data_IF_734251648450
#
_entry.id   IF_734251648450
#
_cell.length_a   1.000
_cell.length_b   1.000
_cell.length_c   1.000
_cell.angle_alpha   90.00
_cell.angle_beta   90.00
_cell.angle_gamma   90.00
#
_symmetry.space_group_name_H-M   'P 1'
#
loop_
_entity.id
_entity.type
_entity.pdbx_description
1 polymer ?
#
# COMPACT_ATOMS: atom_id res chain seq x y z
N UNK A 1 -11.83 -30.29 -0.18
CA UNK A 1 -9.73 -30.19 -0.46
C UNK A 1 -9.91 -29.29 1.20
N UNK A 2 -8.88 -29.28 1.79
CA UNK A 2 -8.87 -28.76 2.96
C UNK A 2 -7.58 -27.96 2.70
N UNK A 3 -7.78 -26.65 3.34
CA UNK A 3 -6.82 -25.43 2.94
C UNK A 3 -5.29 -26.23 4.24
N UNK A 4 -3.91 -26.27 3.53
CA UNK A 4 -3.17 -26.33 4.98
C UNK A 4 -2.78 -24.73 5.03
N UNK A 5 -2.68 -24.73 6.53
CA UNK A 5 -2.39 -23.44 7.21
C UNK A 5 -1.69 -22.55 6.74
N UNK A 6 -0.59 -23.12 6.05
CA UNK A 6 0.13 -22.03 5.06
C UNK A 6 -0.47 -21.82 3.84
N UNK A 7 -1.42 -22.17 3.04
CA UNK A 7 -2.44 -21.63 2.12
C UNK A 7 -3.34 -20.97 2.55
N UNK A 8 -3.59 -21.05 3.99
CA UNK A 8 -4.88 -20.48 4.39
C UNK A 8 -4.00 -18.62 4.87
N UNK A 9 -2.81 -18.56 5.04
CA UNK A 9 -2.68 -17.31 5.76
C UNK A 9 -1.97 -16.79 4.58
N UNK A 10 -1.79 -17.22 3.83
CA UNK A 10 -1.15 -16.92 2.05
C UNK A 10 -2.19 -16.04 1.67
N UNK A 11 -4.02 -16.95 1.97
CA UNK A 11 -5.02 -16.25 1.09
C UNK A 11 -5.25 -15.08 2.00
N UNK A 12 -5.46 -15.10 3.18
CA UNK A 12 -5.50 -14.03 4.32
C UNK A 12 -4.70 -12.68 3.48
N UNK A 13 -3.45 -12.84 3.66
CA UNK A 13 -2.69 -11.52 2.88
C UNK A 13 -2.67 -11.33 1.51
N UNK A 14 -3.54 -12.17 0.65
CA UNK A 14 -4.38 -11.13 -0.42
C UNK A 14 -5.64 -10.91 -0.02
N UNK A 15 -6.32 -11.01 0.83
CA UNK A 15 -7.46 -10.50 1.36
C UNK A 15 -7.44 -9.18 1.58
N UNK A 16 -6.32 -9.08 2.46
CA UNK A 16 -6.10 -8.02 3.27
C UNK A 16 -5.35 -6.95 1.85
N UNK A 17 -4.23 -7.16 1.58
CA UNK A 17 -4.20 -6.61 0.34
C UNK A 17 -5.01 -6.32 -0.57
N UNK A 18 -6.02 -6.75 -0.86
CA UNK A 18 -7.34 -6.47 -1.61
C UNK A 18 -8.27 -5.27 -0.64
N UNK A 19 -8.13 -5.67 -0.01
CA UNK A 19 -9.28 -4.65 1.51
C UNK A 19 -8.41 -3.36 1.06
N UNK A 20 -7.09 -3.26 1.48
CA UNK A 20 -6.23 -2.10 0.82
C UNK A 20 -6.77 -0.92 -0.33
N UNK A 21 -6.12 -2.00 -0.99
CA UNK A 21 -6.70 -1.56 -2.87
C UNK A 21 -8.07 -0.61 -2.29
N UNK A 22 -9.03 -1.49 -2.38
CA UNK A 22 -10.21 -0.94 -2.15
C UNK A 22 -10.75 -0.25 -1.57
N UNK A 23 -10.22 0.22 -0.42
CA UNK A 23 -9.98 1.48 0.61
C UNK A 23 -9.41 2.77 0.33
N UNK A 24 -8.40 2.30 -0.48
CA UNK A 24 -7.88 3.17 -1.19
C UNK A 24 -8.49 3.94 -2.56
N UNK A 25 -9.10 3.08 -3.00
CA UNK A 25 -9.52 3.17 -4.60
C UNK A 25 -10.85 4.25 -3.74
N UNK A 26 -11.82 3.20 -2.79
CA UNK A 26 -13.07 4.23 -2.60
C UNK A 26 -12.65 5.52 -1.95
N UNK A 27 -11.88 6.14 -1.37
CA UNK A 27 -11.10 7.51 -1.04
C UNK A 27 -10.06 8.11 -2.67
N UNK A 28 -9.60 7.28 -3.19
CA UNK A 28 -8.93 8.14 -4.69
C UNK A 28 -9.14 7.05 -5.93
N UNK A 29 -10.66 7.11 -6.55
CA UNK A 29 -10.58 6.24 -8.01
C UNK A 29 -9.59 6.25 -8.77
N UNK A 30 -9.22 7.85 -8.76
CA UNK A 30 -7.67 7.11 -9.78
C UNK A 30 -6.93 6.86 -9.59
N UNK A 31 -6.27 6.51 -8.70
CA UNK A 31 -5.70 5.53 -8.30
C UNK A 31 -5.50 4.01 -9.20
N UNK A 32 -6.83 3.94 -9.46
CA UNK A 32 -6.98 2.48 -9.94
C UNK A 32 -5.86 1.67 -11.60
N UNK A 33 -5.92 3.33 -12.24
CA UNK A 33 -5.54 2.90 -13.80
C UNK A 33 -3.80 3.18 -13.42
N UNK A 34 -3.00 3.38 -12.45
CA UNK A 34 -1.71 3.49 -11.54
C UNK A 34 -1.41 2.64 -10.49
N UNK A 35 -2.24 2.06 -9.86
CA UNK A 35 -1.72 1.10 -8.67
C UNK A 35 -0.90 0.21 -9.52
N UNK A 36 -0.62 -0.84 -9.23
CA UNK A 36 0.23 -2.02 -9.54
C UNK A 36 0.43 -2.83 -8.16
N UNK A 37 -0.28 -3.92 -8.69
CA UNK A 37 -0.39 -5.40 -7.59
C UNK A 37 1.01 -6.73 -8.04
N UNK A 38 1.35 -6.91 -7.21
CA UNK A 38 2.29 -7.57 -7.50
C UNK A 38 1.50 -8.81 -7.79
N UNK A 39 1.91 -10.23 -8.58
CA UNK A 39 1.16 -11.25 -8.55
C UNK A 39 1.75 -12.54 -7.68
N UNK A 40 2.65 -12.41 -7.01
CA UNK A 40 3.24 -13.22 -6.34
C UNK A 40 2.92 -13.23 -4.48
N UNK A 41 3.75 -11.64 -4.46
CA UNK A 41 3.58 -11.27 -3.07
C UNK A 41 2.42 -10.65 -2.67
N UNK A 42 1.75 -10.30 -1.22
CA UNK A 42 0.91 -9.62 -0.56
C UNK A 42 1.79 -8.08 -1.00
N UNK A 43 2.13 -7.65 -2.36
CA UNK A 43 2.51 -6.25 -2.23
C UNK A 43 1.54 -5.23 -2.95
N UNK A 44 1.59 -4.05 -2.99
CA UNK A 44 1.17 -3.35 -3.96
C UNK A 44 1.99 -1.76 -3.95
N UNK A 45 2.14 -1.14 -5.22
CA UNK A 45 3.14 -0.27 -5.92
C UNK A 45 1.83 0.48 -5.99
N UNK A 46 2.43 2.36 -5.33
CA UNK A 46 1.43 3.53 -6.13
C UNK A 46 2.86 4.39 -6.53
N UNK A 47 2.86 4.35 -7.98
CA UNK A 47 3.87 5.27 -8.50
C UNK A 47 2.92 6.79 -8.60
N UNK A 48 4.01 7.51 -8.22
CA UNK A 48 3.70 8.81 -8.13
C UNK A 48 3.79 9.52 -9.88
N UNK A 49 2.38 10.62 -10.34
CA UNK A 49 3.15 11.06 -11.58
C UNK A 49 4.28 11.89 -11.69
N UNK A 50 5.13 11.56 -12.32
CA UNK A 50 6.42 12.32 -12.98
C UNK A 50 7.32 12.01 -11.89
N UNK A 51 7.23 10.85 -10.77
CA UNK A 51 8.02 11.06 -9.34
C UNK A 51 8.35 9.69 -9.09
N UNK A 52 8.28 9.38 -7.50
CA UNK A 52 9.29 7.53 -7.09
C UNK A 52 7.67 6.91 -7.01
N UNK A 53 7.78 6.00 -6.64
CA UNK A 53 6.48 5.14 -6.16
C UNK A 53 6.37 4.56 -4.58
N UNK A 54 5.46 4.89 -4.08
CA UNK A 54 5.49 4.03 -3.04
C UNK A 54 5.25 3.00 -2.66
N UNK A 55 5.53 2.08 -1.58
CA UNK A 55 5.21 0.70 -1.58
C UNK A 55 4.55 0.22 -0.50
N UNK A 56 3.24 -0.49 -1.08
CA UNK A 56 2.75 -1.04 0.97
C UNK A 56 3.14 -2.51 0.48
N UNK A 57 3.73 -2.70 1.72
CA UNK A 57 4.10 -4.83 1.50
C UNK A 57 4.06 -5.02 2.94
N UNK A 58 3.46 -6.33 3.24
CA UNK A 58 3.15 -7.23 4.08
C UNK A 58 4.73 -7.58 4.75
N UNK A 59 5.10 -7.25 6.39
CA UNK A 59 5.58 -8.15 6.57
C UNK A 59 5.94 -9.28 6.94
N UNK A 60 6.75 -10.26 7.08
CA UNK A 60 6.64 -12.22 6.92
C UNK A 60 7.38 -12.26 7.86
N UNK A 61 7.89 -11.56 8.73
CA UNK A 61 9.28 -11.68 10.29
C UNK A 61 8.86 -10.71 11.20
N UNK A 62 7.87 -11.46 11.84
CA UNK A 62 7.55 -11.13 13.53
C UNK A 62 6.33 -12.06 14.24
N UNK A 63 5.94 -11.79 15.16
CA UNK A 63 4.85 -12.42 15.83
C UNK A 63 3.89 -11.82 15.09
N UNK A 64 3.88 -10.50 15.34
CA UNK A 64 2.41 -10.02 14.42
C UNK A 64 2.69 -9.39 12.83
N UNK A 65 2.12 -9.88 11.82
CA UNK A 65 2.02 -9.37 11.02
C UNK A 65 1.50 -8.43 10.72
N UNK A 66 2.32 -6.99 10.19
CA UNK A 66 2.02 -5.95 10.28
C UNK A 66 2.33 -5.48 8.50
N UNK A 67 1.46 -4.33 8.44
CA UNK A 67 1.82 -3.83 6.84
C UNK A 67 2.73 -2.76 7.26
N UNK A 68 3.63 -2.69 5.88
CA UNK A 68 4.67 -1.58 5.97
C UNK A 68 4.33 -0.69 4.62
N UNK A 69 4.56 0.56 4.69
CA UNK A 69 4.56 1.59 3.80
C UNK A 69 5.75 1.84 3.63
N UNK A 70 6.33 2.15 2.39
CA UNK A 70 7.58 2.85 1.80
C UNK A 70 7.72 4.19 1.48
N UNK A 71 8.12 5.13 1.75
CA UNK A 71 7.23 6.53 1.29
C UNK A 71 8.64 6.52 0.68
N UNK A 72 8.88 7.00 -0.45
CA UNK A 72 9.95 7.53 -1.43
C UNK A 72 9.95 8.69 -1.42
N UNK A 73 12.10 9.34 -0.65
CA UNK A 73 12.41 10.62 -0.29
C UNK A 73 13.73 10.64 -1.12
N UNK A 74 14.23 12.11 -1.36
CA UNK A 74 15.07 12.03 -2.83
C UNK A 74 16.06 11.89 -1.79
N UNK A 75 16.18 11.96 -0.27
CA UNK A 75 17.32 11.80 0.36
C UNK A 75 17.44 10.59 1.24
N UNK A 76 16.56 10.20 1.94
CA UNK A 76 16.08 9.39 3.25
C UNK A 76 14.67 8.73 2.93
N UNK A 77 14.73 7.96 2.02
CA UNK A 77 13.56 6.80 2.06
C UNK A 77 13.05 6.80 3.36
N UNK A 78 11.89 6.52 3.78
CA UNK A 78 11.29 6.03 4.97
C UNK A 78 10.66 5.09 4.88
N UNK A 79 10.85 3.96 6.19
CA UNK A 79 9.60 3.25 6.20
C UNK A 79 8.60 3.44 7.18
N UNK A 80 7.64 2.97 7.35
CA UNK A 80 6.39 3.22 8.36
C UNK A 80 5.68 2.04 8.55
N UNK A 81 5.52 1.46 9.79
CA UNK A 81 4.83 0.92 10.52
C UNK A 81 3.39 0.97 10.64
N UNK A 82 2.58 0.18 10.21
CA UNK A 82 1.04 0.64 10.34
C UNK A 82 0.54 -0.78 11.11
N UNK A 83 -0.42 -0.20 12.23
CA UNK A 83 -1.05 -1.44 12.91
C UNK A 83 -2.29 -2.02 12.52
N UNK A 84 -2.88 -1.10 12.22
CA UNK A 84 -4.49 -0.91 11.28
C UNK A 84 -3.99 -0.47 9.72
N UNK A 85 -5.63 -1.11 9.00
CA UNK A 85 -5.69 -0.91 7.53
C UNK A 85 -6.09 0.47 7.26
N UNK A 86 -6.91 1.22 8.36
CA UNK A 86 -7.14 2.55 8.30
C UNK A 86 -5.97 3.40 8.32
N UNK A 87 -4.88 3.04 9.73
CA UNK A 87 -4.56 4.14 9.56
C UNK A 87 -2.79 4.12 8.16
N UNK A 88 -3.11 2.95 7.97
CA UNK A 88 -2.44 2.62 6.47
C UNK A 88 -3.04 3.53 5.20
N UNK A 89 -4.30 3.36 5.40
CA UNK A 89 -4.80 3.72 4.02
C UNK A 89 -4.62 5.43 4.32
N UNK A 90 -4.90 6.28 5.69
CA UNK A 90 -4.85 7.26 5.71
C UNK A 90 -3.28 8.06 5.27
N UNK A 91 -2.24 6.93 6.19
CA UNK A 91 -1.34 7.86 5.48
C UNK A 91 -0.50 7.69 4.08
N UNK A 92 -0.96 6.71 3.27
CA UNK A 92 -0.55 6.37 2.28
C UNK A 92 -1.60 8.05 1.32
N UNK A 93 -2.80 8.20 2.01
CA UNK A 93 -3.78 9.41 1.23
C UNK A 93 -2.88 10.36 1.79
N UNK A 94 -2.59 10.79 2.86
CA UNK A 94 -1.80 12.07 3.33
C UNK A 94 -0.52 12.25 2.47
N UNK A 95 0.42 11.02 2.51
CA UNK A 95 1.49 11.26 1.16
C UNK A 95 1.40 11.40 -0.12
N UNK A 96 0.21 11.29 -0.93
CA UNK A 96 -0.13 11.36 -2.44
C UNK A 96 -0.62 12.82 -2.32
N UNK A 97 -1.58 12.88 -1.18
CA UNK A 97 -1.66 14.53 -1.56
C UNK A 97 -0.56 15.39 -1.44
N UNK A 98 0.39 14.95 -0.31
CA UNK A 98 1.53 15.87 0.13
C UNK A 98 2.76 15.97 -1.32
N UNK A 99 2.73 14.72 -1.97
CA UNK A 99 3.33 14.75 -3.64
C UNK A 99 2.36 14.80 -4.91
N UNK A 100 0.84 15.05 -4.80
CA UNK A 100 0.23 15.90 -5.48
C UNK A 100 0.92 17.62 -6.31
N UNK A 101 1.15 17.72 -6.66
CA UNK A 101 1.86 19.02 -7.47
C UNK A 101 0.67 19.93 -7.60
N UNK A 102 0.66 21.20 -6.70
CA UNK A 102 -0.30 22.63 -6.49
C UNK A 102 -0.77 22.59 -7.92
N UNK A 103 -1.33 21.61 -8.08
CA UNK A 103 -2.01 22.05 -9.42
C UNK A 103 -3.33 22.45 -9.32
N UNK A 104 -2.83 24.34 -9.55
CA UNK A 104 -3.71 25.48 -10.09
C UNK A 104 -3.52 26.84 -9.44
N UNK A 105 -2.98 27.47 -9.91
CA UNK A 105 -3.12 28.88 -9.69
C UNK A 105 -2.47 29.29 -10.93
N UNK A 106 -2.92 29.79 -12.13
CA UNK A 106 -3.07 31.27 -12.62
C UNK A 106 -3.60 32.16 -11.75
#
# INVERSE_FOLDING_TARGET
>A
MLFTPIMAAAFGDWLEREQIRAALFSARPQLDATLLLDPDRPLLRIPLPGGPTIIVAKLEDGPTSHWIVGIPHPQFPTLQETRTLDELVEQVLAHLDSCAPASGRP
#
